data_IF_545436260109
#
_entry.id   IF_545436260109
#
_cell.length_a   1.000
_cell.length_b   1.000
_cell.length_c   1.000
_cell.angle_alpha   90.00
_cell.angle_beta   90.00
_cell.angle_gamma   90.00
#
_symmetry.space_group_name_H-M   'P 1'
#
loop_
_entity.id
_entity.type
_entity.pdbx_description
1 polymer ?
#
# COMPACT_ATOMS: atom_id res chain seq x y z
N UNK A 1 10.03 8.70 17.95
CA UNK A 1 9.55 8.95 16.70
C UNK A 1 10.96 8.79 15.88
N UNK A 2 10.86 8.02 14.68
CA UNK A 2 12.47 8.25 14.22
C UNK A 2 12.00 8.60 12.68
N UNK A 3 12.50 9.64 12.50
CA UNK A 3 12.58 10.77 10.96
C UNK A 3 13.38 10.27 9.71
N UNK A 4 12.76 10.29 8.95
CA UNK A 4 13.67 9.65 7.78
C UNK A 4 14.56 11.08 6.92
N UNK A 5 14.42 11.76 7.10
CA UNK A 5 14.36 13.23 5.94
C UNK A 5 16.53 12.93 6.14
N UNK A 6 16.90 13.23 7.14
CA UNK A 6 18.34 12.74 7.01
C UNK A 6 18.63 11.60 6.25
N UNK A 7 18.16 10.69 6.06
CA UNK A 7 18.72 9.29 5.01
C UNK A 7 17.80 9.77 3.84
N UNK A 8 16.78 10.59 3.48
CA UNK A 8 16.52 10.74 2.45
C UNK A 8 17.05 11.88 1.49
N UNK A 9 17.88 12.93 2.33
CA UNK A 9 18.67 14.12 1.59
C UNK A 9 20.12 13.58 1.73
N UNK A 10 20.68 12.22 2.80
CA UNK A 10 21.58 11.60 2.09
C UNK A 10 21.81 10.52 0.55
N UNK A 11 20.43 9.79 0.40
CA UNK A 11 19.80 9.71 -0.87
C UNK A 11 20.15 10.58 -2.04
N UNK A 12 19.64 11.63 -1.70
CA UNK A 12 19.50 12.24 -2.42
C UNK A 12 20.79 13.16 -3.20
N UNK A 13 21.94 13.05 -2.38
CA UNK A 13 23.23 13.52 -2.40
C UNK A 13 23.78 12.64 -2.75
N UNK A 14 23.84 11.36 -2.82
CA UNK A 14 24.69 10.20 -3.43
C UNK A 14 23.70 10.27 -4.81
N UNK A 15 22.82 10.26 -5.24
CA UNK A 15 22.08 9.89 -6.71
C UNK A 15 21.81 11.25 -7.31
N UNK A 16 22.32 12.29 -6.86
CA UNK A 16 22.39 13.87 -7.97
C UNK A 16 22.74 13.90 -9.23
N UNK A 17 24.02 13.23 -9.03
CA UNK A 17 24.33 12.91 -10.68
C UNK A 17 23.17 12.30 -11.36
N UNK A 18 23.50 10.78 -11.41
CA UNK A 18 22.35 9.83 -11.68
C UNK A 18 21.46 10.49 -12.23
N UNK A 19 20.18 11.45 -11.46
CA UNK A 19 19.22 11.80 -11.48
C UNK A 19 19.17 13.19 -12.46
N UNK A 20 20.38 13.93 -12.70
CA UNK A 20 20.45 15.21 -13.54
C UNK A 20 20.05 15.53 -14.92
N UNK A 21 18.91 16.19 -14.65
CA UNK A 21 18.05 16.70 -15.60
C UNK A 21 16.69 15.50 -16.00
N UNK A 22 16.64 15.07 -14.77
CA UNK A 22 15.12 14.28 -14.76
C UNK A 22 14.12 14.57 -13.70
N UNK A 23 13.27 14.72 -13.91
CA UNK A 23 11.71 15.26 -13.18
C UNK A 23 11.77 14.06 -12.10
N UNK A 24 11.42 14.84 -10.64
CA UNK A 24 10.93 13.75 -9.71
C UNK A 24 9.60 12.92 -9.70
N UNK A 25 9.91 11.16 -9.96
CA UNK A 25 8.41 10.57 -10.24
C UNK A 25 8.36 9.38 -8.69
N UNK A 26 7.85 8.83 -9.06
CA UNK A 26 7.45 7.57 -7.57
C UNK A 26 8.85 7.08 -7.73
N UNK A 27 10.02 7.35 -7.73
CA UNK A 27 11.66 7.07 -7.53
C UNK A 27 11.35 7.36 -6.02
N UNK A 28 11.55 8.86 -5.86
CA UNK A 28 11.52 9.37 -4.68
C UNK A 28 10.82 9.01 -3.59
N UNK A 29 9.17 8.76 -3.89
CA UNK A 29 8.45 8.15 -2.61
C UNK A 29 8.91 6.63 -2.37
N UNK A 30 9.47 6.04 -3.19
CA UNK A 30 9.93 4.46 -3.16
C UNK A 30 11.06 4.41 -1.97
N UNK A 31 11.56 5.61 -2.34
CA UNK A 31 13.33 5.80 -1.71
C UNK A 31 12.95 6.09 -0.25
N UNK A 32 11.43 6.77 0.20
CA UNK A 32 11.09 6.67 1.47
C UNK A 32 10.39 5.57 1.79
N UNK A 33 9.90 4.94 1.35
CA UNK A 33 9.11 3.68 1.69
C UNK A 33 10.69 2.37 2.10
N UNK A 34 11.50 2.14 1.81
CA UNK A 34 12.70 1.77 1.39
C UNK A 34 13.17 2.19 2.97
N UNK A 35 13.59 3.06 3.00
CA UNK A 35 14.49 3.90 4.15
C UNK A 35 13.65 3.78 5.48
N UNK A 36 12.45 3.24 5.34
CA UNK A 36 11.58 2.89 6.89
C UNK A 36 11.70 1.35 6.37
N UNK A 37 11.87 0.68 5.57
CA UNK A 37 12.18 -1.10 5.70
C UNK A 37 13.59 -1.08 6.08
N UNK A 38 14.36 -0.46 5.73
CA UNK A 38 16.03 -0.40 5.89
C UNK A 38 15.61 -0.43 7.76
N UNK A 39 15.30 0.98 8.22
CA UNK A 39 15.27 0.97 9.75
C UNK A 39 14.52 0.00 10.83
N UNK A 40 13.02 -0.34 10.07
CA UNK A 40 12.44 -1.91 11.06
C UNK A 40 13.27 -2.61 10.96
N UNK A 41 13.52 -3.20 9.65
CA UNK A 41 14.56 -4.45 9.57
C UNK A 41 15.72 -4.97 10.78
N UNK A 42 16.64 -3.31 11.32
CA UNK A 42 17.19 -3.20 11.49
C UNK A 42 17.03 -3.09 13.38
N UNK A 43 15.80 -2.59 13.42
CA UNK A 43 15.39 -2.87 14.75
C UNK A 43 15.04 -4.16 15.11
N UNK A 44 14.49 -4.87 13.78
CA UNK A 44 14.07 -6.75 14.09
C UNK A 44 15.11 -7.50 14.61
N UNK A 45 16.24 -6.97 13.62
CA UNK A 45 17.55 -8.45 13.59
C UNK A 45 18.35 -7.85 14.74
N UNK A 46 18.34 -6.12 15.45
CA UNK A 46 19.16 -6.35 17.07
C UNK A 46 17.92 -5.93 18.06
N UNK A 47 16.92 -6.52 17.91
CA UNK A 47 15.94 -6.85 19.04
C UNK A 47 15.07 -8.15 18.95
N UNK A 48 15.56 -9.39 18.01
CA UNK A 48 14.75 -10.11 17.64
C UNK A 48 13.27 -10.66 17.25
N UNK A 49 12.65 -9.25 16.96
CA UNK A 49 11.27 -8.91 16.21
C UNK A 49 11.10 -10.03 15.39
N UNK A 50 9.85 -10.19 15.13
CA UNK A 50 9.49 -10.47 13.46
C UNK A 50 8.71 -9.19 12.86
N UNK A 51 9.21 -9.04 12.06
CA UNK A 51 8.39 -7.68 11.64
C UNK A 51 7.44 -8.17 10.65
N UNK A 52 6.36 -7.06 11.07
CA UNK A 52 4.71 -7.26 10.56
C UNK A 52 4.68 -6.51 9.40
N UNK A 53 4.42 -6.36 7.54
CA UNK A 53 3.97 -5.63 7.11
C UNK A 53 2.60 -5.67 6.71
N UNK A 54 2.01 -4.57 6.62
CA UNK A 54 0.70 -4.12 6.72
C UNK A 54 -0.02 -4.15 5.04
N UNK A 55 0.50 -4.37 3.71
CA UNK A 55 0.00 -4.37 2.55
C UNK A 55 -1.17 -5.67 2.91
N UNK A 56 -2.31 -5.04 1.96
CA UNK A 56 -3.41 -5.62 1.65
C UNK A 56 -3.92 -6.62 0.78
N UNK A 57 -4.89 -7.08 0.48
CA UNK A 57 -4.85 -7.80 -0.48
C UNK A 57 -5.09 -6.96 -2.02
N UNK A 58 -5.40 -6.20 -1.77
CA UNK A 58 -6.13 -5.38 -3.06
C UNK A 58 -4.62 -4.26 -3.28
N UNK A 59 -3.78 -3.83 -2.47
CA UNK A 59 -3.19 -3.50 -2.73
C UNK A 59 -1.63 -4.67 -3.35
N UNK A 60 -2.17 -5.26 -3.33
CA UNK A 60 -1.17 -6.57 -3.58
C UNK A 60 -1.23 -6.97 -5.02
N UNK A 61 -2.11 -6.96 -5.46
CA UNK A 61 -3.09 -7.67 -6.31
C UNK A 61 -3.05 -7.02 -7.15
N UNK A 62 -2.81 -5.13 -7.23
CA UNK A 62 -2.43 -4.25 -8.40
C UNK A 62 -1.13 -4.33 -8.48
N UNK A 63 -0.49 -4.49 -7.64
CA UNK A 63 1.15 -3.95 -7.60
C UNK A 63 1.11 -2.57 -7.06
N UNK A 64 0.45 -1.62 -5.93
CA UNK A 64 0.89 -0.72 -5.65
C UNK A 64 1.14 -1.04 -4.23
N UNK A 65 2.84 -1.40 -4.29
CA UNK A 65 3.66 -1.54 -3.28
C UNK A 65 4.50 -1.14 -3.77
N UNK A 66 5.78 -0.83 -2.50
CA UNK A 66 6.86 -0.58 -2.70
C UNK A 66 8.22 -1.73 -2.56
N UNK A 67 8.39 -2.50 -3.53
CA UNK A 67 9.50 -3.61 -3.00
C UNK A 67 10.45 -3.25 -2.11
N UNK A 68 10.82 -4.07 -1.02
CA UNK A 68 11.83 -3.51 -0.27
C UNK A 68 11.17 -2.46 1.30
N UNK A 69 10.49 -1.76 0.73
CA UNK A 69 9.56 -0.61 1.25
C UNK A 69 8.79 -1.21 2.00
N UNK A 70 7.29 -0.87 2.10
CA UNK A 70 6.57 -1.54 2.81
C UNK A 70 6.06 -3.34 2.70
N UNK A 71 6.89 -3.41 1.65
CA UNK A 71 6.62 -4.58 1.89
C UNK A 71 8.11 -5.70 2.36
N UNK A 72 8.76 -5.06 3.34
CA UNK A 72 10.12 -5.12 3.90
C UNK A 72 9.53 -5.94 5.39
N UNK A 73 8.88 -7.27 5.66
CA UNK A 73 8.99 -7.88 6.71
C UNK A 73 9.14 -9.64 6.93
N UNK A 74 8.68 -10.27 8.13
CA UNK A 74 8.55 -11.19 8.00
C UNK A 74 7.53 -12.35 7.50
N UNK A 75 6.36 -11.55 7.85
CA UNK A 75 4.84 -12.00 7.89
C UNK A 75 4.14 -10.60 7.71
N UNK A 76 2.98 -11.25 6.87
CA UNK A 76 1.88 -10.06 6.40
C UNK A 76 0.75 -10.64 6.58
N UNK A 77 0.46 -10.39 7.66
CA UNK A 77 -1.62 -10.77 8.46
C UNK A 77 -2.37 -10.42 7.49
N UNK A 78 -2.50 -9.11 6.71
CA UNK A 78 -3.23 -8.71 6.01
C UNK A 78 -3.31 -8.84 4.41
N UNK A 79 -2.37 -9.57 3.85
CA UNK A 79 -2.26 -10.02 2.67
C UNK A 79 -2.94 -10.48 1.74
N UNK A 80 -4.03 -11.35 2.35
CA UNK A 80 -5.63 -11.67 1.86
C UNK A 80 -6.59 -11.32 2.49
N UNK A 81 -6.56 -9.95 3.03
CA UNK A 81 -7.84 -9.21 3.38
C UNK A 81 -7.89 -8.58 2.42
N UNK A 82 -9.00 -8.12 1.39
CA UNK A 82 -9.39 -7.36 0.50
C UNK A 82 -9.13 -5.43 1.94
N UNK A 83 -9.47 -4.29 1.08
CA UNK A 83 -9.25 -3.19 1.49
C UNK A 83 -10.57 -2.79 2.00
N UNK A 84 -11.40 -3.49 1.66
CA UNK A 84 -13.53 -3.41 2.13
C UNK A 84 -13.34 -4.39 3.38
N UNK A 85 -12.72 -5.38 3.11
CA UNK A 85 -12.29 -6.46 4.48
C UNK A 85 -11.59 -6.07 5.64
N UNK A 86 -10.42 -4.78 5.26
CA UNK A 86 -10.04 -4.54 5.73
C UNK A 86 -10.59 -3.43 6.90
N UNK A 87 -11.35 -2.86 6.47
CA UNK A 87 -12.13 -1.62 7.12
C UNK A 87 -13.35 -2.27 7.71
N UNK A 88 -13.98 -3.61 7.44
CA UNK A 88 -14.92 -4.19 8.30
C UNK A 88 -14.32 -4.84 9.27
N UNK A 89 -13.08 -5.58 9.45
CA UNK A 89 -12.49 -6.17 10.45
C UNK A 89 -11.54 -4.96 11.16
N UNK A 90 -11.64 -3.77 11.13
CA UNK A 90 -11.71 -2.56 11.44
C UNK A 90 -12.98 -2.22 12.97
N UNK A 91 -13.90 -1.78 12.04
CA UNK A 91 -14.73 -1.51 13.03
C UNK A 91 -15.59 -2.79 13.54
N UNK A 92 -15.34 -4.20 13.42
CA UNK A 92 -15.63 -5.24 13.71
C UNK A 92 -14.61 -5.33 15.24
N UNK A 93 -13.24 -5.17 15.24
CA UNK A 93 -12.42 -4.90 16.19
C UNK A 93 -12.78 -3.62 17.53
N UNK A 94 -13.54 -2.56 16.83
CA UNK A 94 -13.69 -1.45 17.81
C UNK A 94 -15.15 -2.08 18.49
N UNK A 95 -15.70 -2.56 17.66
CA UNK A 95 -17.61 -2.66 18.32
C UNK A 95 -17.21 -3.75 19.27
N UNK A 96 -16.23 -4.45 19.88
CA UNK A 96 -15.71 -5.32 20.91
C UNK A 96 -14.51 -4.48 21.85
N UNK A 97 -14.25 -3.35 21.42
CA UNK A 97 -13.67 -2.07 22.34
C UNK A 97 -13.33 -1.11 21.43
N UNK A 98 -13.06 -0.17 21.40
CA UNK A 98 -12.51 1.11 20.88
C UNK A 98 -11.05 1.12 20.89
N UNK A 99 -10.28 0.82 19.92
CA UNK A 99 -9.10 0.78 20.08
C UNK A 99 -8.26 0.94 18.72
N UNK A 100 -8.90 1.53 17.75
CA UNK A 100 -8.68 2.42 16.35
C UNK A 100 -8.94 3.28 16.57
N UNK A 101 -8.34 4.85 16.20
CA UNK A 101 -9.48 6.12 16.31
C UNK A 101 -9.99 6.16 15.20
N UNK A 102 -11.28 6.57 15.30
CA UNK A 102 -12.39 6.58 14.43
C UNK A 102 -11.94 7.48 13.60
N UNK A 103 -11.27 8.68 13.45
CA UNK A 103 -10.50 9.20 12.50
C UNK A 103 -9.23 8.45 11.64
N UNK A 104 -8.47 7.54 11.72
CA UNK A 104 -8.12 7.03 11.01
C UNK A 104 -9.27 5.42 10.04
N UNK A 105 -10.38 5.15 10.12
CA UNK A 105 -11.07 4.55 9.89
C UNK A 105 -12.14 5.91 8.94
N UNK A 106 -12.07 6.82 8.86
CA UNK A 106 -13.00 7.99 8.38
C UNK A 106 -11.64 8.36 7.24
N UNK A 107 -10.73 8.51 7.27
CA UNK A 107 -10.08 9.28 6.48
C UNK A 107 -10.19 8.50 5.29
N UNK A 108 -9.61 9.57 4.23
CA UNK A 108 -9.30 8.80 3.03
C UNK A 108 -8.00 7.65 2.76
N UNK A 109 -8.08 6.79 1.71
CA UNK A 109 -6.84 6.05 1.97
C UNK A 109 -6.10 6.73 1.28
N UNK A 110 -4.31 6.50 1.68
CA UNK A 110 -3.13 7.21 1.06
C UNK A 110 -1.85 6.75 1.80
N UNK A 111 -0.76 6.44 0.89
CA UNK A 111 0.36 6.45 1.55
C UNK A 111 0.75 7.29 2.21
N UNK A 112 0.40 8.42 1.99
CA UNK A 112 1.32 9.62 2.57
C UNK A 112 2.72 10.06 2.21
N UNK A 113 2.98 9.25 1.09
CA UNK A 113 4.50 9.76 0.47
C UNK A 113 4.90 10.70 -0.04
N UNK A 114 3.29 11.70 -0.73
CA UNK A 114 3.55 12.95 -1.02
C UNK A 114 2.62 13.89 -0.59
N UNK A 115 2.45 15.38 -0.71
CA UNK A 115 1.34 16.03 -0.38
C UNK A 115 0.02 15.78 -1.34
N UNK A 116 -0.96 15.66 -0.35
CA UNK A 116 -2.06 15.75 -0.55
C UNK A 116 -2.73 14.19 -1.17
N UNK A 117 -1.49 12.95 -1.55
CA UNK A 117 -1.73 11.90 -2.03
C UNK A 117 -2.92 10.95 -1.74
N UNK A 118 -3.64 10.48 -2.66
CA UNK A 118 -4.77 9.63 -2.55
C UNK A 118 -4.39 8.07 -3.14
N UNK A 119 -4.92 7.36 -2.61
CA UNK A 119 -5.03 5.90 -3.45
C UNK A 119 -5.77 6.24 -4.98
N UNK A 120 -6.28 6.51 -4.27
CA UNK A 120 -7.39 7.12 -5.91
C UNK A 120 -7.07 7.92 -7.26
N UNK A 121 -6.04 8.52 -6.93
CA UNK A 121 -5.24 9.16 -7.78
C UNK A 121 -4.91 8.13 -9.21
N UNK A 122 -4.10 6.96 -8.71
CA UNK A 122 -3.84 5.81 -9.21
C UNK A 122 -4.65 4.36 -9.81
N UNK A 123 -5.42 3.94 -8.53
CA UNK A 123 -6.15 3.05 -8.24
C UNK A 123 -7.72 3.79 -8.37
N UNK A 124 -8.96 2.64 -9.28
CA UNK A 124 -9.88 2.88 -8.84
C UNK A 124 -10.65 3.16 -7.63
N UNK A 125 -12.13 3.18 -7.05
CA UNK A 125 -12.48 3.09 -5.77
C UNK A 125 -12.41 1.89 -4.87
N UNK A 126 -11.72 1.60 -3.96
CA UNK A 126 -11.33 0.03 -3.65
C UNK A 126 -12.93 -0.92 -3.63
N UNK A 127 -13.50 -0.22 -3.31
CA UNK A 127 -15.13 -1.28 -3.72
C UNK A 127 -15.33 -1.97 -4.73
N UNK A 128 -14.98 -0.98 -6.03
CA UNK A 128 -14.83 -1.68 -7.70
C UNK A 128 -13.52 -2.27 -7.87
N UNK A 129 -12.47 -1.81 -7.08
CA UNK A 129 -11.33 -2.75 -6.94
C UNK A 129 -11.25 -4.11 -7.04
N UNK A 130 -12.08 -4.23 -5.12
CA UNK A 130 -12.34 -4.96 -4.82
C UNK A 130 -13.18 -6.42 -5.56
N UNK A 131 -14.33 -5.96 -5.94
CA UNK A 131 -15.26 -6.30 -6.97
C UNK A 131 -14.67 -7.16 -8.07
N UNK A 132 -13.96 -6.34 -8.73
CA UNK A 132 -13.06 -7.17 -9.90
C UNK A 132 -11.85 -7.65 -9.47
N UNK A 133 -11.04 -7.54 -8.64
CA UNK A 133 -10.27 -8.60 -7.70
C UNK A 133 -10.79 -9.68 -7.56
N UNK A 134 -12.26 -10.00 -6.56
CA UNK A 134 -13.27 -11.26 -6.57
C UNK A 134 -13.64 -11.86 -7.68
N UNK A 135 -14.06 -11.36 -8.71
CA UNK A 135 -14.62 -11.54 -10.14
C UNK A 135 -13.47 -12.16 -10.63
N UNK A 136 -12.14 -11.83 -11.00
CA UNK A 136 -10.65 -12.28 -11.59
C UNK A 136 -10.07 -13.66 -10.68
N UNK A 137 -9.55 -12.99 -9.64
CA UNK A 137 -8.75 -13.92 -9.01
C UNK A 137 -9.62 -15.14 -8.14
N UNK A 138 -10.73 -15.09 -7.66
CA UNK A 138 -11.68 -15.94 -6.64
C UNK A 138 -12.71 -16.32 -7.33
N UNK A 139 -13.20 -16.00 -8.12
CA UNK A 139 -14.12 -16.81 -9.23
C UNK A 139 -13.42 -17.06 -10.60
N UNK A 140 -12.21 -17.08 -11.11
CA UNK A 140 -11.59 -17.10 -12.54
C UNK A 140 -12.31 -16.76 -13.78
N UNK A 141 -12.84 -15.54 -13.44
CA UNK A 141 -14.13 -15.07 -14.36
C UNK A 141 -12.87 -14.26 -15.39
N UNK A 142 -13.36 -14.57 -16.68
CA UNK A 142 -12.16 -13.87 -17.94
C UNK A 142 -12.86 -12.43 -17.89
N UNK A 143 -12.21 -11.18 -18.16
CA UNK A 143 -12.23 -10.09 -18.68
C UNK A 143 -13.85 -10.24 -19.28
N UNK A 144 -14.02 -10.48 -20.37
CA UNK A 144 -15.16 -10.37 -21.23
C UNK A 144 -16.52 -10.80 -20.10
N UNK A 145 -16.70 -11.65 -19.28
CA UNK A 145 -17.44 -11.88 -18.36
C UNK A 145 -17.77 -10.78 -17.13
N UNK A 146 -16.11 -10.28 -16.61
CA UNK A 146 -16.29 -9.04 -15.49
C UNK A 146 -16.77 -7.96 -16.42
N UNK A 147 -16.73 -7.45 -17.16
CA UNK A 147 -17.21 -6.38 -18.24
C UNK A 147 -18.60 -6.48 -18.29
N UNK A 148 -18.97 -8.11 -18.80
CA UNK A 148 -20.57 -8.10 -18.75
C UNK A 148 -21.42 -7.72 -17.62
N UNK A 149 -20.78 -7.91 -16.19
CA UNK A 149 -21.15 -7.58 -15.07
C UNK A 149 -21.12 -5.99 -14.43
N UNK A 150 -20.88 -5.10 -15.76
CA UNK A 150 -21.56 -3.82 -15.80
C UNK A 150 -20.03 -3.28 -15.24
N UNK A 151 -18.96 -3.63 -14.99
CA UNK A 151 -17.60 -2.84 -14.84
C UNK A 151 -16.76 -2.03 -16.23
N UNK A 152 -16.14 -1.16 -16.08
CA UNK A 152 -15.72 -0.43 -17.26
C UNK A 152 -14.71 -1.01 -17.65
N UNK A 153 -14.67 -1.52 -18.90
CA UNK A 153 -13.28 -2.08 -19.53
C UNK A 153 -12.15 -1.43 -19.69
N UNK A 154 -11.60 -0.38 -19.58
CA UNK A 154 -10.21 0.02 -19.03
C UNK A 154 -10.06 -0.13 -18.19
N UNK A 155 -10.72 0.24 -17.08
CA UNK A 155 -10.62 -0.22 -15.60
C UNK A 155 -10.35 -1.94 -15.25
N UNK A 156 -10.99 -2.79 -15.85
CA UNK A 156 -10.76 -4.39 -15.77
C UNK A 156 -9.62 -4.53 -16.50
N UNK A 157 -9.33 -4.02 -17.71
CA UNK A 157 -7.63 -4.33 -18.50
C UNK A 157 -6.50 -3.99 -17.16
N UNK A 158 -6.76 -2.95 -17.06
CA UNK A 158 -5.86 -2.41 -16.16
C UNK A 158 -4.90 -2.74 -15.09
#
# INVERSE_FOLDING_TARGET
TIAIKPMLDAFHGALAKEFTGLESDTTEENLQARIRGVLLMAISNKKGYLLLTTGNKSEVAVGYATLYGDMAGGFAPLKDASKTLVYQLARYRNSRGAVIPQAVIDRPPSAELAPDQKDQDTLPPYEELDAILQAYVEEDRSIAEIVKLGFNEATVKR
#
